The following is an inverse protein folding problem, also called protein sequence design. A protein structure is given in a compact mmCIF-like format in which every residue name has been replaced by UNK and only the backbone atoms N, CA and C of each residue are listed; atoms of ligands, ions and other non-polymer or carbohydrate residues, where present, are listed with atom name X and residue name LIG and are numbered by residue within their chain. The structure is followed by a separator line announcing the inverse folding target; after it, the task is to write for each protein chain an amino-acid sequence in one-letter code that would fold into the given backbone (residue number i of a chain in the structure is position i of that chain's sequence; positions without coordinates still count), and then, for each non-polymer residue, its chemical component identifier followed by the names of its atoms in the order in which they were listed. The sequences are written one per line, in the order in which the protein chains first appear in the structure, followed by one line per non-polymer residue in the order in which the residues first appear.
data_IF_060630919553
#
_entry.id   IF_060630919553
#
_cell.length_a   1.000
_cell.length_b   1.000
_cell.length_c   1.000
_cell.angle_alpha   90.00
_cell.angle_beta   90.00
_cell.angle_gamma   90.00
#
_symmetry.space_group_name_H-M   'P 1'
#
loop_
_entity.id
_entity.type
_entity.pdbx_description
1 polymer ?
#
# COMPACT_ATOMS: atom_id res chain seq x y z
N UNK A 1 25.52 -16.63 2.81
CA UNK A 1 24.59 -15.29 1.81
C UNK A 1 25.91 -14.68 1.09
N UNK A 2 25.53 -15.05 -0.59
CA UNK A 2 26.21 -15.09 -1.67
C UNK A 2 26.10 -13.72 -1.62
N UNK A 3 27.40 -13.30 -2.46
CA UNK A 3 27.70 -11.78 -2.91
C UNK A 3 26.62 -11.08 -3.99
N UNK A 4 25.80 -12.18 -4.70
CA UNK A 4 24.80 -11.59 -5.52
C UNK A 4 23.25 -10.69 -4.83
N UNK A 5 23.32 -11.73 -3.72
CA UNK A 5 22.09 -11.46 -2.83
C UNK A 5 22.22 -10.21 -2.08
N UNK A 6 23.36 -9.98 -1.75
CA UNK A 6 23.73 -8.36 -0.93
C UNK A 6 23.26 -7.63 -1.93
N UNK A 7 24.09 -7.66 -2.89
CA UNK A 7 24.17 -6.80 -4.30
C UNK A 7 22.73 -6.52 -4.37
N UNK A 8 21.39 -7.11 -4.70
CA UNK A 8 20.40 -7.27 -5.13
C UNK A 8 19.60 -6.46 -3.34
N UNK A 9 19.64 -6.44 -2.40
CA UNK A 9 19.09 -6.19 -1.65
C UNK A 9 19.40 -4.69 -1.08
N UNK A 10 20.90 -4.60 -1.39
CA UNK A 10 21.20 -2.74 -1.41
C UNK A 10 20.47 -2.32 -2.37
N UNK A 11 20.75 -2.70 -3.75
CA UNK A 11 19.92 -2.06 -4.68
C UNK A 11 18.79 -1.82 -4.72
N UNK A 12 18.18 -2.93 -4.54
CA UNK A 12 16.49 -2.59 -3.47
C UNK A 12 16.22 -1.53 -2.45
N UNK A 13 17.24 -1.44 -1.70
CA UNK A 13 16.50 -0.25 -0.80
C UNK A 13 17.36 1.24 -1.42
N UNK A 14 18.28 1.01 -1.48
CA UNK A 14 18.67 2.21 -2.49
C UNK A 14 17.71 2.45 -3.46
N UNK A 15 17.21 1.63 -4.11
CA UNK A 15 15.49 2.37 -5.46
C UNK A 15 14.94 2.27 -4.21
N UNK A 16 14.51 2.07 -3.24
CA UNK A 16 13.47 2.34 -2.49
C UNK A 16 13.53 4.16 -1.49
N UNK A 17 15.44 4.10 -1.25
CA UNK A 17 15.93 5.91 -0.94
C UNK A 17 15.07 6.62 -1.52
N UNK A 18 15.69 6.47 -2.87
CA UNK A 18 15.42 7.30 -4.20
C UNK A 18 14.09 7.85 -4.20
N UNK A 19 13.51 6.57 -4.62
CA UNK A 19 11.76 6.75 -4.68
C UNK A 19 11.45 7.77 -3.24
N UNK A 20 11.54 6.96 -2.18
CA UNK A 20 10.74 7.88 -0.88
C UNK A 20 11.46 9.68 -0.81
N UNK A 21 13.20 9.73 -0.74
CA UNK A 21 13.28 11.31 -1.41
C UNK A 21 12.91 12.08 -2.44
N UNK A 22 12.76 11.22 -3.76
CA UNK A 22 11.67 12.13 -4.96
C UNK A 22 10.38 12.30 -5.05
N UNK A 23 9.50 11.64 -3.71
CA UNK A 23 8.34 12.36 -3.38
C UNK A 23 8.42 13.21 -1.91
N UNK A 24 9.40 13.23 -1.31
CA UNK A 24 9.53 13.87 -0.49
C UNK A 24 9.77 15.32 -1.09
N UNK A 25 10.45 15.76 -2.31
CA UNK A 25 10.93 16.41 -2.85
C UNK A 25 9.86 17.08 -3.46
N UNK A 26 9.08 15.87 -4.65
CA UNK A 26 7.99 16.54 -5.27
C UNK A 26 6.49 16.98 -4.19
N UNK A 27 6.53 16.83 -2.97
CA UNK A 27 5.39 17.20 -1.92
C UNK A 27 5.95 18.13 -1.05
N UNK A 28 7.43 18.74 -1.24
CA UNK A 28 7.79 19.87 -0.57
C UNK A 28 7.80 21.03 -1.54
N UNK A 29 8.06 20.59 -2.85
CA UNK A 29 7.66 21.78 -4.22
C UNK A 29 6.55 21.70 -4.06
N UNK A 30 5.57 21.03 -4.08
CA UNK A 30 3.59 20.99 -4.14
C UNK A 30 3.45 21.02 -5.48
N UNK A 31 4.85 19.93 -6.68
CA UNK A 31 4.52 19.71 -7.81
C UNK A 31 3.24 18.24 -8.07
N UNK A 32 2.75 17.85 -6.83
CA UNK A 32 1.78 17.06 -6.77
C UNK A 32 0.75 17.28 -7.12
N UNK A 33 -0.12 18.44 -6.60
CA UNK A 33 -1.35 19.61 -6.56
C UNK A 33 -0.95 20.16 -7.48
N UNK A 34 -1.46 19.64 -8.48
CA UNK A 34 -2.40 20.17 -10.00
C UNK A 34 -3.74 20.27 -9.96
N UNK A 35 -4.04 21.82 -9.67
CA UNK A 35 -6.04 21.66 -9.43
C UNK A 35 -6.38 22.28 -10.84
N UNK A 36 -5.55 22.37 -11.70
CA UNK A 36 -6.40 22.94 -13.20
C UNK A 36 -5.82 21.49 -14.58
N UNK A 37 -5.16 20.30 -14.03
CA UNK A 37 -4.66 19.84 -14.76
C UNK A 37 -4.81 17.99 -14.12
N UNK A 38 -4.91 17.36 -15.08
CA UNK A 38 -4.63 15.75 -14.95
C UNK A 38 -3.48 15.79 -13.88
N UNK A 39 -3.91 14.94 -12.62
CA UNK A 39 -2.56 14.44 -11.72
C UNK A 39 -1.67 14.04 -12.23
N UNK A 40 -0.66 14.37 -13.03
CA UNK A 40 0.34 13.39 -13.99
C UNK A 40 1.19 12.98 -12.97
N UNK A 41 1.30 14.07 -12.05
CA UNK A 41 2.69 13.46 -10.98
C UNK A 41 2.49 11.96 -10.16
N UNK A 42 1.41 12.48 -9.66
CA UNK A 42 0.82 12.18 -8.50
C UNK A 42 0.70 10.24 -9.62
N UNK A 43 0.24 10.21 -10.74
CA UNK A 43 -0.09 8.89 -11.62
C UNK A 43 1.58 8.58 -12.20
N UNK A 44 2.06 9.29 -12.24
CA UNK A 44 3.45 9.26 -12.40
C UNK A 44 4.15 8.42 -11.13
N UNK A 45 3.96 8.77 -9.89
CA UNK A 45 4.42 7.80 -8.74
C UNK A 45 4.17 7.05 -7.99
N UNK A 46 2.59 6.87 -8.68
CA UNK A 46 2.14 5.30 -8.75
C UNK A 46 2.06 4.44 -9.27
N UNK A 47 2.62 4.62 -10.74
CA UNK A 47 2.53 3.59 -11.69
C UNK A 47 4.19 3.46 -12.07
N UNK A 48 4.64 4.14 -11.58
CA UNK A 48 6.36 3.68 -12.27
C UNK A 48 7.21 3.09 -11.44
N UNK A 49 6.59 3.37 -10.21
CA UNK A 49 6.98 1.90 -9.31
C UNK A 49 6.64 0.38 -9.38
N UNK A 50 5.30 0.35 -10.32
CA UNK A 50 4.62 -0.62 -9.94
C UNK A 50 5.34 -1.45 -11.40
N UNK A 51 5.00 -0.58 -12.47
CA UNK A 51 6.08 -0.64 -13.64
C UNK A 51 7.53 -1.17 -13.41
N UNK A 52 7.94 -0.51 -12.82
CA UNK A 52 9.76 -1.15 -12.77
C UNK A 52 9.53 -2.15 -11.83
N UNK A 53 9.02 -2.41 -10.66
CA UNK A 53 8.69 -3.74 -9.77
C UNK A 53 8.53 -5.06 -10.95
N UNK A 54 7.59 -4.38 -11.71
CA UNK A 54 7.34 -5.90 -12.83
C UNK A 54 7.84 -6.48 -13.75
N UNK A 55 9.25 -5.13 -14.26
CA UNK A 55 10.10 -5.46 -14.91
C UNK A 55 11.22 -6.04 -14.39
N UNK A 56 11.30 -5.92 -13.46
CA UNK A 56 12.52 -6.06 -12.65
C UNK A 56 12.23 -7.83 -11.77
N UNK A 57 10.52 -8.15 -11.69
CA UNK A 57 10.79 -9.48 -11.21
C UNK A 57 10.34 -9.77 -12.45
N UNK A 58 10.13 -9.73 -13.71
CA UNK A 58 9.83 -11.15 -14.66
C UNK A 58 11.44 -11.30 -15.36
N UNK A 59 11.82 -10.01 -15.35
CA UNK A 59 13.39 -9.99 -16.30
C UNK A 59 14.66 -10.46 -15.31
N UNK A 60 14.90 -10.29 -13.83
CA UNK A 60 15.65 -10.37 -12.64
C UNK A 60 15.70 -11.65 -11.72
N UNK A 61 16.39 -12.71 -12.57
CA UNK A 61 16.50 -13.78 -11.40
C UNK A 61 16.43 -13.59 -9.80
N UNK A 62 17.55 -12.52 -9.40
CA UNK A 62 18.06 -12.36 -8.18
C UNK A 62 17.14 -11.40 -7.39
N UNK A 63 16.78 -10.83 -8.42
CA UNK A 63 15.44 -10.02 -7.56
C UNK A 63 14.40 -10.93 -7.42
N UNK A 64 13.82 -11.51 -8.17
CA UNK A 64 12.96 -12.42 -8.30
C UNK A 64 12.73 -13.56 -6.97
N UNK A 65 14.22 -14.00 -6.65
CA UNK A 65 14.65 -14.54 -5.45
C UNK A 65 14.40 -13.95 -4.48
N UNK A 66 14.93 -12.56 -4.22
CA UNK A 66 15.06 -11.46 -3.00
C UNK A 66 13.48 -11.54 -2.55
N UNK A 67 12.63 -10.98 -3.41
CA UNK A 67 11.20 -10.40 -3.47
C UNK A 67 10.48 -12.35 -2.84
N UNK A 68 10.62 -13.33 -3.44
CA UNK A 68 9.74 -14.49 -3.22
C UNK A 68 10.88 -15.02 -1.81
N UNK A 69 11.66 -14.20 -1.54
CA UNK A 69 12.70 -14.85 0.07
C UNK A 69 11.73 -14.01 0.92
N UNK A 70 11.05 -12.84 1.36
CA UNK A 70 10.65 -12.40 2.14
C UNK A 70 9.73 -12.80 2.92
N UNK A 71 9.70 -13.05 4.48
CA UNK A 71 8.79 -13.40 5.06
C UNK A 71 7.48 -13.05 4.61
N UNK A 72 6.26 -14.12 4.90
CA UNK A 72 4.67 -13.63 5.08
C UNK A 72 4.91 -12.51 6.17
N UNK A 73 5.04 -12.41 7.79
CA UNK A 73 4.97 -12.04 8.59
C UNK A 73 5.82 -10.83 8.87
N UNK A 74 6.93 -10.62 7.76
CA UNK A 74 7.18 -9.25 7.40
C UNK A 74 6.39 -8.65 6.13
N UNK A 75 6.12 -9.04 5.47
CA UNK A 75 4.39 -8.59 4.61
C UNK A 75 3.58 -7.91 5.09
N UNK A 76 3.13 -9.18 5.97
CA UNK A 76 1.65 -8.75 6.64
C UNK A 76 1.55 -7.55 7.55
N UNK A 77 3.21 -8.20 8.43
CA UNK A 77 3.64 -6.65 9.63
C UNK A 77 3.93 -5.44 8.95
N UNK A 78 4.45 -4.82 7.53
CA UNK A 78 4.74 -3.43 6.78
C UNK A 78 3.03 -2.94 7.10
N UNK A 79 1.78 -3.62 7.09
CA UNK A 79 0.76 -3.19 6.66
C UNK A 79 0.24 -2.33 8.25
N UNK A 80 1.02 -2.73 9.31
CA UNK A 80 0.86 -2.13 10.78
C UNK A 80 0.71 -0.19 10.67
N UNK A 81 1.35 0.22 9.96
CA UNK A 81 1.74 1.63 9.38
C UNK A 81 0.28 2.05 9.00
N UNK A 82 -0.60 0.95 8.44
CA UNK A 82 -2.39 1.72 8.15
C UNK A 82 -2.88 1.79 9.27
N UNK A 83 -2.02 2.05 9.96
CA UNK A 83 -3.02 2.64 11.62
C UNK A 83 -3.17 4.26 11.43
N UNK A 84 -2.31 4.35 10.14
CA UNK A 84 -1.94 6.12 9.65
C UNK A 84 -3.95 6.45 9.07
N UNK A 85 -4.88 5.57 9.03
CA UNK A 85 -5.87 5.79 8.69
C UNK A 85 -6.48 6.42 9.97
N UNK A 86 -6.20 6.14 11.34
CA UNK A 86 -6.44 6.95 12.49
C UNK A 86 -6.59 8.76 12.05
N UNK A 87 -5.77 8.85 10.81
CA UNK A 87 -5.59 10.44 10.89
C UNK A 87 -6.13 10.75 9.88
N UNK A 88 -7.19 10.18 8.78
CA UNK A 88 -7.85 10.44 8.39
C UNK A 88 -9.17 10.67 8.47
N UNK A 89 -9.57 9.64 9.51
CA UNK A 89 -10.84 9.34 10.48
C UNK A 89 -10.84 11.47 11.68
N UNK A 90 -9.60 11.35 11.52
CA UNK A 90 -9.26 12.65 12.57
C UNK A 90 -10.05 13.78 11.65
N UNK A 91 -9.14 14.00 10.62
CA UNK A 91 -9.09 14.58 9.38
C UNK A 91 -10.63 15.13 8.80
N UNK A 92 -11.68 13.93 8.90
CA UNK A 92 -12.72 14.17 8.46
C UNK A 92 -13.75 14.73 9.71
N UNK A 93 -13.06 14.16 10.76
CA UNK A 93 -13.90 15.26 11.93
C UNK A 93 -13.63 16.40 11.80
N UNK A 94 -12.76 17.24 12.02
CA UNK A 94 -11.86 18.07 12.07
C UNK A 94 -12.42 18.94 10.46
N UNK A 95 -13.40 18.40 9.37
CA UNK A 95 -13.44 19.24 8.40
C UNK A 95 -12.53 19.07 7.42
N UNK A 96 -11.52 18.82 7.46
CA UNK A 96 -10.00 19.12 6.47
C UNK A 96 -10.25 17.88 5.32
N UNK A 97 -10.96 16.64 5.47
CA UNK A 97 -11.33 15.78 4.55
C UNK A 97 -12.92 15.54 4.19
N UNK A 98 -13.12 15.19 3.33
CA UNK A 98 -14.70 15.04 2.63
C UNK A 98 -15.15 13.86 3.38
N UNK A 99 -16.10 13.37 3.89
CA UNK A 99 -16.54 12.12 4.64
C UNK A 99 -16.62 11.08 3.48
N UNK A 100 -17.04 11.05 2.44
CA UNK A 100 -16.61 10.43 1.77
C UNK A 100 -15.52 9.60 0.48
N UNK A 101 -14.60 10.32 1.65
CA UNK A 101 -13.12 9.61 1.48
C UNK A 101 -12.54 9.09 3.32
N UNK A 102 -12.81 10.10 4.05
CA UNK A 102 -11.86 10.07 4.79
C UNK A 102 -12.92 9.03 5.88
N UNK A 103 -14.21 8.68 6.06
CA UNK A 103 -14.22 7.52 6.65
C UNK A 103 -14.01 6.25 5.75
N UNK A 104 -14.51 6.13 5.08
CA UNK A 104 -14.01 4.72 4.01
C UNK A 104 -12.86 4.57 4.23
N UNK A 105 -11.94 5.10 3.69
CA UNK A 105 -10.70 5.16 3.68
C UNK A 105 -10.20 4.95 5.45
N UNK A 106 -10.30 5.86 6.17
CA UNK A 106 -9.46 5.95 7.47
C UNK A 106 -10.17 4.51 7.61
N UNK A 107 -11.30 4.02 8.31
CA UNK A 107 -11.79 3.20 8.61
C UNK A 107 -11.63 1.28 8.15
N UNK A 108 -11.19 1.62 6.72
CA UNK A 108 -10.77 0.39 6.07
C UNK A 108 -9.17 0.15 6.42
N UNK A 109 -8.55 1.47 6.45
CA UNK A 109 -7.24 1.73 6.85
C UNK A 109 -6.74 1.03 7.81
N UNK A 110 -7.65 1.24 9.13
CA UNK A 110 -7.61 0.46 10.34
C UNK A 110 -7.99 -0.73 10.51
N UNK A 111 -9.21 -1.03 9.98
CA UNK A 111 -9.20 -2.49 9.65
C UNK A 111 -8.15 -3.82 8.87
N UNK A 112 -7.39 -2.87 8.12
CA UNK A 112 -6.30 -3.88 7.53
C UNK A 112 -5.34 -3.76 8.38
N UNK A 113 -4.98 -2.80 9.15
CA UNK A 113 -3.67 -2.71 10.12
C UNK A 113 -3.86 -3.58 11.51
N UNK A 114 -5.30 -3.76 12.17
CA UNK A 114 -5.39 -4.67 13.13
C UNK A 114 -5.94 -6.12 12.53
N UNK A 115 -6.31 -6.16 11.10
CA UNK A 115 -6.28 -7.52 10.87
C UNK A 115 -4.83 -8.14 10.55
N UNK A 116 -3.99 -7.46 10.04
CA UNK A 116 -2.33 -7.50 10.14
C UNK A 116 -2.07 -8.13 11.39
N UNK A 117 -1.99 -7.49 12.26
CA UNK A 117 -1.95 -7.19 14.02
C UNK A 117 -2.33 -8.34 14.72
N UNK A 118 -3.79 -9.22 14.16
CA UNK A 118 -4.61 -10.07 14.63
C UNK A 118 -3.72 -11.14 13.76
N UNK A 119 -3.01 -11.22 12.70
CA UNK A 119 -2.80 -12.49 11.83
C UNK A 119 -1.30 -12.67 12.22
N UNK A 120 -0.71 -11.81 12.65
CA UNK A 120 0.88 -12.08 12.93
C UNK A 120 1.37 -12.93 13.82
N UNK A 121 0.66 -13.33 14.68
CA UNK A 121 0.87 -14.32 15.91
C UNK A 121 0.88 -15.55 15.09
N UNK A 122 -0.60 -16.24 14.37
CA UNK A 122 -0.42 -17.48 13.52
C UNK A 122 0.57 -17.47 12.76
N UNK A 123 0.94 -16.24 11.86
CA UNK A 123 1.91 -16.31 11.07
C UNK A 123 2.79 -17.32 11.35
N UNK A 124 3.44 -16.21 12.59
CA UNK A 124 5.27 -16.61 13.13
C UNK A 124 4.95 -18.06 13.82
N UNK A 125 3.72 -18.76 14.06
CA UNK A 125 3.51 -19.75 14.70
C UNK A 125 3.35 -20.94 13.40
N UNK A 126 3.10 -20.32 12.20
CA UNK A 126 2.82 -21.51 10.91
C UNK A 126 1.58 -22.05 10.97
N UNK A 127 0.56 -21.09 12.01
CA UNK A 127 -1.17 -22.05 12.03
C UNK A 127 -2.00 -21.28 11.43
N UNK A 128 -1.64 -20.30 10.70
CA UNK A 128 -1.99 -18.79 9.97
C UNK A 128 -3.41 -19.77 8.62
N UNK A 129 -4.40 -19.67 9.02
CA UNK A 129 -5.56 -19.82 8.42
C UNK A 129 -5.60 -19.22 6.56
N UNK A 130 -5.39 -20.09 5.53
CA UNK A 130 -4.87 -19.48 4.41
C UNK A 130 -6.15 -18.64 3.86
N UNK A 131 -7.87 -19.01 4.33
CA UNK A 131 -8.89 -18.53 3.89
C UNK A 131 -8.71 -16.98 4.89
N UNK A 132 -8.13 -16.99 6.23
CA UNK A 132 -8.36 -15.82 6.64
C UNK A 132 -6.75 -14.70 6.28
N UNK A 133 -5.83 -15.52 5.51
CA UNK A 133 -5.12 -14.59 4.83
C UNK A 133 -5.43 -14.10 3.99
N UNK A 134 -6.31 -14.59 3.14
CA UNK A 134 -6.67 -14.26 2.04
C UNK A 134 -7.80 -13.19 2.00
N UNK A 135 -8.74 -13.68 2.56
CA UNK A 135 -9.96 -12.51 2.95
C UNK A 135 -9.23 -11.15 3.75
N UNK A 136 -8.34 -11.23 4.47
CA UNK A 136 -7.93 -10.19 4.97
C UNK A 136 -6.83 -9.59 3.81
N UNK A 137 -6.08 -10.16 3.03
CA UNK A 137 -5.20 -9.62 1.83
C UNK A 137 -6.01 -8.98 0.66
N UNK A 138 -7.20 -9.61 0.39
CA UNK A 138 -8.56 -9.11 -0.61
C UNK A 138 -8.82 -7.62 -0.30
N UNK A 139 -9.41 -7.39 1.45
CA UNK A 139 -9.94 -6.66 1.95
C UNK A 139 -8.94 -5.64 1.50
N UNK A 140 -7.58 -5.76 2.04
CA UNK A 140 -6.73 -4.32 2.21
C UNK A 140 -6.31 -3.70 1.18
N UNK A 141 -6.29 -4.73 -0.20
CA UNK A 141 -5.58 -4.44 -1.90
C UNK A 141 -7.10 -3.41 -2.02
N UNK A 142 -8.40 -4.25 -1.84
CA UNK A 142 -9.44 -3.53 -2.34
C UNK A 142 -9.87 -2.19 -1.67
N UNK A 143 -9.17 -2.08 -0.46
CA UNK A 143 -9.20 -0.76 0.08
C UNK A 143 -8.23 0.41 -0.35
N UNK A 144 -6.92 -0.02 -0.70
CA UNK A 144 -5.50 0.99 -1.56
C UNK A 144 -6.45 1.41 -2.81
N UNK A 145 -6.94 0.17 -3.45
CA UNK A 145 -8.23 0.65 -5.05
C UNK A 145 -8.86 1.81 -4.83
N UNK A 146 -9.70 1.66 -3.13
CA UNK A 146 -10.75 2.69 -3.12
C UNK A 146 -9.82 3.65 -3.06
N UNK A 147 -9.17 3.72 -2.45
CA UNK A 147 -8.59 4.84 -1.69
C UNK A 147 -7.99 5.93 -2.91
N UNK A 148 -7.18 5.01 -3.68
CA UNK A 148 -6.76 5.93 -5.24
C UNK A 148 -8.06 6.60 -5.65
N UNK A 149 -9.17 5.96 -5.99
CA UNK A 149 -10.30 6.37 -6.89
C UNK A 149 -11.07 7.24 -5.94
N UNK A 150 -11.37 7.28 -4.27
CA UNK A 150 -12.05 7.99 -4.23
C UNK A 150 -11.17 9.60 -3.70
N UNK A 151 -9.85 9.45 -3.57
CA UNK A 151 -9.03 10.37 -4.06
C UNK A 151 -9.23 11.10 -4.86
N UNK A 152 -8.97 10.40 -5.63
CA UNK A 152 -9.23 11.35 -7.23
C UNK A 152 -10.46 11.96 -7.73
N UNK A 153 -11.84 10.87 -7.30
CA UNK A 153 -13.14 11.61 -7.46
C UNK A 153 -13.54 12.49 -6.13
N UNK A 154 -12.56 12.82 -5.36
CA UNK A 154 -12.75 14.29 -4.22
C UNK A 154 -11.73 14.66 -4.37
N UNK A 155 -11.17 14.99 -5.06
CA UNK A 155 -10.05 15.89 -5.86
C UNK A 155 -10.56 17.61 -6.01
N UNK A 156 -9.51 18.21 -5.67
CA UNK A 156 -9.42 19.55 -6.36
C UNK A 156 -9.35 19.85 -7.84
N UNK A 157 -8.67 18.91 -8.54
CA UNK A 157 -8.76 18.58 -10.06
C UNK A 157 -9.63 18.54 -10.90
N UNK A 158 -9.81 18.29 -12.12
CA UNK A 158 -10.72 18.28 -13.17
C UNK A 158 -11.43 16.73 -13.03
N UNK A 159 -11.06 15.77 -12.37
CA UNK A 159 -11.23 14.92 -12.37
C UNK A 159 -12.10 14.47 -10.84
N UNK A 160 -12.44 15.92 -9.99
CA UNK A 160 -13.04 15.93 -9.19
C UNK A 160 -14.10 16.09 -8.78
N UNK A 161 -15.43 14.86 -9.73
CA UNK A 161 -16.50 14.90 -9.87
C UNK A 161 -17.85 14.77 -8.32
N UNK A 162 -17.16 13.89 -7.44
CA UNK A 162 -17.62 14.21 -6.07
C UNK A 162 -17.57 15.36 -5.91
N UNK A 163 -16.18 16.19 -5.67
CA UNK A 163 -15.65 17.15 -4.67
C UNK A 163 -16.79 18.87 -4.98
N UNK A 164 -17.94 18.34 -4.81
CA UNK A 164 -19.43 19.41 -5.12
C UNK A 164 -19.23 20.21 -4.14
N UNK A 165 -18.56 20.06 -3.01
CA UNK A 165 -18.17 21.19 -1.94
C UNK A 165 -17.03 21.87 -1.56
N UNK A 166 -16.64 22.47 -0.58
CA UNK A 166 -15.41 23.53 -0.39
C UNK A 166 -14.47 22.24 0.14
N UNK A 167 -14.90 21.47 0.89
CA UNK A 167 -13.87 20.16 1.16
C UNK A 167 -13.89 19.17 0.12
N UNK A 168 -12.28 19.48 -0.06
CA UNK A 168 -11.87 17.96 -1.11
C UNK A 168 -11.03 17.25 -0.34
N UNK A 169 -10.08 16.49 -1.02
CA UNK A 169 -8.94 15.37 -0.72
C UNK A 169 -7.45 16.19 -1.14
N UNK A 170 -7.36 17.61 -1.18
CA UNK A 170 -6.55 18.42 -0.96
C UNK A 170 -5.09 18.20 -0.50
N UNK A 171 -5.83 17.51 1.02
CA UNK A 171 -5.05 17.03 2.13
C UNK A 171 -4.01 16.38 1.14
N UNK A 172 -4.15 15.22 0.96
CA UNK A 172 -3.67 13.78 0.41
C UNK A 172 -2.62 14.13 -0.88
N UNK A 173 -2.68 15.35 -1.18
CA UNK A 173 -1.82 15.61 -1.95
C UNK A 173 -0.91 17.24 -1.55
N UNK A 174 -0.90 17.12 -0.16
CA UNK A 174 0.16 18.48 0.71
C UNK A 174 0.79 17.54 1.31
N UNK A 175 2.20 17.87 1.32
CA UNK A 175 3.18 17.39 2.74
C UNK A 175 3.34 17.24 3.57
N UNK A 176 3.69 16.77 4.73
CA UNK A 176 4.05 15.13 4.19
C UNK A 176 3.21 14.11 4.30
N UNK A 177 1.63 14.49 3.74
CA UNK A 177 0.23 13.40 3.76
C UNK A 177 0.69 12.92 2.43
N UNK A 178 1.17 13.92 1.29
CA UNK A 178 1.14 13.10 -0.40
C UNK A 178 2.14 12.23 0.06
N UNK A 179 2.73 12.15 1.11
CA UNK A 179 4.18 10.55 0.97
C UNK A 179 2.63 9.26 1.02
N UNK A 180 1.74 9.64 1.48
CA UNK A 180 0.89 8.40 1.29
C UNK A 180 0.63 7.45 0.12
N UNK A 181 0.00 8.66 -1.17
CA UNK A 181 -0.65 8.07 -2.05
C UNK A 181 0.87 7.69 -3.03
N UNK A 182 1.73 8.93 -2.89
CA UNK A 182 2.91 8.77 -3.90
C UNK A 182 3.97 7.46 -3.15
N UNK A 183 4.32 7.48 -2.30
CA UNK A 183 5.11 6.20 -1.81
C UNK A 183 4.51 5.10 -1.43
N UNK A 184 3.94 5.22 -0.40
CA UNK A 184 2.96 4.19 0.95
C UNK A 184 2.09 3.23 0.15
N UNK A 185 1.13 3.64 -0.78
CA UNK A 185 0.28 3.03 -1.57
C UNK A 185 0.58 2.05 -2.11
N UNK A 186 1.26 2.85 -3.69
CA UNK A 186 1.87 1.80 -4.33
C UNK A 186 3.02 0.88 -3.75
N UNK A 187 3.67 1.34 -2.96
CA UNK A 187 4.36 0.22 -2.29
C UNK A 187 3.81 -1.12 -1.61
N UNK A 188 2.34 -0.26 -0.47
CA UNK A 188 1.70 -1.77 -0.29
C UNK A 188 0.66 -2.16 -1.33
N UNK A 189 0.56 -1.79 -2.32
CA UNK A 189 -0.07 -3.20 -3.14
C UNK A 189 0.91 -3.85 -4.23
N UNK A 190 2.29 -3.18 -4.00
CA UNK A 190 3.40 -4.59 -4.50
C UNK A 190 3.41 -5.42 -3.29
N UNK A 191 3.06 -5.15 -2.01
CA UNK A 191 3.23 -5.94 -1.08
C UNK A 191 2.25 -6.51 -0.47
N UNK A 192 0.80 -6.38 -1.29
CA UNK A 192 -0.39 -7.20 -1.33
C UNK A 192 -0.07 -8.30 -2.47
N UNK A 193 1.02 -7.70 -3.89
CA UNK A 193 0.65 -8.63 -4.63
C UNK A 193 1.58 -9.88 -4.51
N UNK A 194 2.59 -9.90 -3.67
CA UNK A 194 3.43 -10.69 -3.22
C UNK A 194 2.86 -11.54 -2.57
N UNK A 195 2.00 -11.18 -1.57
CA UNK A 195 0.98 -11.72 -0.18
C UNK A 195 0.39 -12.80 -1.25
N UNK A 196 -0.77 -12.11 -2.37
CA UNK A 196 -1.38 -13.44 -3.43
C UNK A 196 -0.79 -14.36 -3.76
N UNK A 197 0.66 -13.72 -4.17
CA UNK A 197 1.59 -14.99 -4.67
C UNK A 197 1.74 -16.36 -3.91
N UNK A 198 2.39 -15.48 -2.51
CA UNK A 198 2.88 -16.71 -1.68
C UNK A 198 1.32 -17.70 -1.29
N UNK A 199 0.34 -17.04 -0.84
CA UNK A 199 -1.35 -17.58 -0.76
C UNK A 199 -1.40 -18.78 -1.68
N UNK A 200 -1.03 -18.05 -3.36
CA UNK A 200 -1.50 -19.45 -4.31
C UNK A 200 -0.41 -20.49 -3.70
N UNK A 201 1.10 -20.39 -3.77
CA UNK A 201 1.54 -21.56 -2.89
C UNK A 201 1.55 -22.40 -1.66
N UNK A 202 0.33 -21.64 -0.63
CA UNK A 202 0.29 -22.32 0.31
C UNK A 202 -0.53 -23.18 -0.02
N UNK A 203 -0.40 -24.56 0.59
CA UNK A 203 -1.42 -26.19 1.44
C UNK A 203 -2.93 -25.77 1.51
N UNK A 204 -3.81 -26.03 1.30
CA UNK A 204 -5.07 -25.89 1.66
C UNK A 204 -5.31 -26.68 2.81
N UNK A 205 -4.84 -25.68 3.99
CA UNK A 205 -5.03 -26.59 5.23
C UNK A 205 -4.17 -27.44 6.05
N UNK A 206 -3.27 -27.29 7.16
CA UNK A 206 -2.88 -28.61 7.54
C UNK A 206 -4.49 -29.38 7.99
N UNK A 207 -4.81 -30.32 7.53
CA UNK A 207 -6.16 -30.84 8.17
C UNK A 207 -5.44 -31.59 9.39
N UNK A 208 -5.89 -31.01 10.47
CA UNK A 208 -5.98 -31.81 11.56
C UNK A 208 -6.62 -33.39 11.14
N UNK A 209 -5.48 -34.44 11.25
CA UNK A 209 -5.42 -35.59 11.02
C UNK A 209 -6.15 -35.81 12.59
N UNK A 210 -7.60 -35.50 13.44
CA UNK A 210 -7.95 -35.96 14.34
C UNK A 210 -8.62 -37.41 13.85
N UNK A 211 -7.68 -38.22 13.99
CA UNK A 211 -7.97 -39.79 13.18
C UNK A 211 -7.65 -40.43 14.63
N UNK A 212 -8.88 -40.80 15.06
CA UNK A 212 -9.17 -42.29 16.10
C UNK A 212 -8.03 -42.13 17.26
#
# INVERSE_FOLDING_TARGET
MDTNDRSTRNLTVVALAAWFAAACVAGVMGSINEPTRPPLVLLGFLVTPIVGFVIAYAAGASFRAFADGLSLPLLVGSHLWRFVGLGFVIAWLYGTLPAGFGIPEGFGDIIAAAGALALLPALRRGTAARGWLLAWNVWGFVDLVSAIMMGVLYSNGPLGLLSAGTVTTRLMVTFPVSLIPTFFVPLFLLVHALIFKRIAHLPNTVRSDDGC
#
